data_IF_520744348074
#
_entry.id   IF_520744348074
#
_cell.length_a   1.000
_cell.length_b   1.000
_cell.length_c   1.000
_cell.angle_alpha   90.00
_cell.angle_beta   90.00
_cell.angle_gamma   90.00
#
_symmetry.space_group_name_H-M   'P 1'
#
loop_
_entity.id
_entity.type
_entity.pdbx_description
1 polymer ?
#
# COMPACT_ATOMS: atom_id res chain seq x y z
N UNK A 1 -17.74 -7.28 -28.05
CA UNK A 1 -17.00 -6.13 -27.56
C UNK A 1 -16.38 -6.50 -26.41
N UNK A 2 -15.50 -6.05 -25.86
CA UNK A 2 -14.49 -5.92 -24.87
C UNK A 2 -15.18 -5.35 -23.16
N UNK A 3 -14.52 -6.31 -22.28
CA UNK A 3 -15.18 -5.19 -20.90
C UNK A 3 -14.93 -3.80 -21.00
N UNK A 4 -15.77 -2.97 -20.40
CA UNK A 4 -15.73 -1.61 -19.92
C UNK A 4 -14.45 -1.69 -19.34
N UNK A 5 -13.68 -0.26 -19.06
CA UNK A 5 -12.37 -0.09 -18.55
C UNK A 5 -12.86 -0.36 -16.88
N UNK A 6 -13.96 0.46 -16.47
CA UNK A 6 -13.99 0.15 -14.97
C UNK A 6 -14.31 -1.22 -14.42
N UNK A 7 -14.48 -2.34 -15.36
CA UNK A 7 -14.93 -3.25 -14.86
C UNK A 7 -13.58 -4.44 -15.07
N UNK A 8 -12.41 -4.30 -15.73
CA UNK A 8 -11.62 -5.21 -15.42
C UNK A 8 -10.93 -6.05 -14.58
N UNK A 9 -11.02 -5.59 -13.47
CA UNK A 9 -10.94 -6.51 -12.33
C UNK A 9 -12.47 -7.52 -12.35
N UNK A 10 -13.17 -7.79 -13.04
CA UNK A 10 -14.27 -8.45 -12.47
C UNK A 10 -13.75 -10.36 -12.68
N UNK A 11 -13.02 -10.30 -13.37
CA UNK A 11 -12.00 -11.59 -14.00
C UNK A 11 -11.69 -12.19 -13.08
N UNK A 12 -11.61 -11.88 -11.83
CA UNK A 12 -11.09 -12.66 -9.91
C UNK A 12 -12.43 -12.93 -9.48
N UNK A 13 -13.26 -12.64 -9.80
CA UNK A 13 -14.17 -12.83 -8.90
C UNK A 13 -14.93 -14.41 -8.59
N UNK A 14 -14.37 -15.08 -9.37
CA UNK A 14 -15.23 -16.44 -9.41
C UNK A 14 -13.51 -17.41 -9.81
N UNK A 15 -12.64 -16.70 -9.28
CA UNK A 15 -11.06 -17.25 -9.25
C UNK A 15 -10.60 -17.11 -8.18
N UNK A 16 -10.63 -17.93 -6.82
CA UNK A 16 -10.38 -17.94 -5.81
C UNK A 16 -8.57 -17.85 -5.47
N UNK A 17 -8.23 -18.31 -6.78
CA UNK A 17 -6.21 -18.42 -6.25
C UNK A 17 -6.04 -17.00 -7.05
N UNK A 18 -6.79 -16.46 -8.32
CA UNK A 18 -6.26 -14.84 -8.60
C UNK A 18 -7.00 -14.05 -7.40
N UNK A 19 -8.06 -14.50 -6.97
CA UNK A 19 -8.14 -13.20 -5.98
C UNK A 19 -7.65 -13.53 -4.60
N UNK A 20 -6.96 -14.03 -4.19
CA UNK A 20 -5.89 -14.63 -3.31
C UNK A 20 -4.68 -13.88 -3.90
N UNK A 21 -4.05 -14.13 -4.82
CA UNK A 21 -2.80 -13.14 -5.61
C UNK A 21 -3.43 -12.29 -5.70
N UNK A 22 -4.01 -11.24 -5.79
CA UNK A 22 -4.47 -9.70 -5.88
C UNK A 22 -4.21 -9.19 -4.68
N UNK A 23 -5.26 -9.65 -3.85
CA UNK A 23 -5.49 -9.82 -1.82
C UNK A 23 -3.81 -9.65 -1.56
N UNK A 24 -2.83 -10.57 -1.77
CA UNK A 24 -1.58 -10.11 -1.22
C UNK A 24 -0.64 -9.43 -1.78
N UNK A 25 -1.04 -9.28 -3.43
CA UNK A 25 0.21 -8.23 -4.00
C UNK A 25 -0.78 -6.95 -3.28
N UNK A 26 -1.47 -6.53 -2.81
CA UNK A 26 -2.28 -5.29 -2.64
C UNK A 26 -1.94 -5.34 -1.00
N UNK A 27 -1.69 -5.95 -0.11
CA UNK A 27 -0.98 -6.20 1.26
C UNK A 27 0.24 -5.67 0.88
N UNK A 28 1.29 -6.38 0.41
CA UNK A 28 2.49 -6.10 -0.36
C UNK A 28 3.15 -4.29 -0.01
N UNK A 29 1.62 -4.52 -1.14
CA UNK A 29 1.93 -2.52 -1.54
C UNK A 29 1.68 -1.68 -0.56
N UNK A 30 0.80 -1.61 0.18
CA UNK A 30 0.36 -1.18 1.79
C UNK A 30 1.51 -1.20 2.54
N UNK A 31 2.12 -2.58 2.88
CA UNK A 31 2.83 -2.35 3.57
C UNK A 31 4.26 -1.95 3.13
N UNK A 32 4.78 -2.46 2.15
CA UNK A 32 5.91 -1.36 1.73
C UNK A 32 5.40 -0.17 1.45
N UNK A 33 4.79 0.31 1.27
CA UNK A 33 4.46 2.23 1.26
C UNK A 33 4.13 2.17 2.88
N UNK A 34 3.77 1.89 3.84
CA UNK A 34 3.50 2.08 5.16
C UNK A 34 5.37 1.91 5.42
N UNK A 35 6.16 1.02 5.18
CA UNK A 35 7.36 0.74 5.48
C UNK A 35 8.37 2.20 5.30
N UNK A 36 8.08 2.31 3.82
CA UNK A 36 8.51 3.18 3.04
C UNK A 36 8.90 4.33 3.98
N UNK A 37 7.37 4.79 4.09
CA UNK A 37 6.88 6.30 4.46
C UNK A 37 7.49 6.38 6.32
N UNK A 38 7.51 5.14 6.77
CA UNK A 38 8.17 4.90 8.07
C UNK A 38 10.02 5.73 8.16
N UNK A 39 10.32 4.64 7.01
CA UNK A 39 11.31 4.46 6.82
C UNK A 39 11.84 6.13 6.68
N UNK A 40 11.55 6.66 5.96
CA UNK A 40 11.16 8.61 5.15
C UNK A 40 11.13 9.09 6.42
N UNK A 41 10.16 9.20 7.79
CA UNK A 41 10.55 9.92 8.74
C UNK A 41 11.55 9.81 9.19
N UNK A 42 11.65 8.37 9.63
CA UNK A 42 12.77 8.37 10.66
C UNK A 42 14.31 8.50 9.75
N UNK A 43 14.47 9.05 8.66
CA UNK A 43 15.54 9.63 8.15
C UNK A 43 15.98 10.98 8.11
N UNK A 44 14.67 11.79 8.45
CA UNK A 44 14.15 13.41 8.01
C UNK A 44 14.29 14.19 9.90
N UNK A 45 13.70 12.55 10.38
CA UNK A 45 13.43 12.96 12.00
C UNK A 45 14.40 13.51 13.34
N UNK A 46 14.51 14.66 13.25
CA UNK A 46 15.26 15.18 14.64
C UNK A 46 14.65 15.12 15.69
N UNK A 47 14.95 14.24 16.78
CA UNK A 47 14.35 14.40 18.00
C UNK A 47 15.34 15.05 18.70
N UNK A 48 15.88 16.18 18.79
CA UNK A 48 16.82 16.88 19.98
C UNK A 48 16.28 18.00 20.81
N UNK A 49 15.08 18.44 20.59
CA UNK A 49 14.55 19.55 21.21
C UNK A 49 12.73 19.39 21.20
N UNK A 50 12.14 17.95 21.78
CA UNK A 50 10.89 17.95 21.54
C UNK A 50 10.01 18.72 22.45
N UNK A 51 10.46 19.47 23.09
CA UNK A 51 10.13 21.30 23.53
C UNK A 51 9.84 22.15 22.66
N UNK A 52 10.55 22.53 21.64
CA UNK A 52 10.59 23.57 20.94
C UNK A 52 10.28 23.06 19.42
N UNK A 53 10.89 21.92 19.30
CA UNK A 53 10.93 21.33 17.52
C UNK A 53 9.92 19.78 17.72
N UNK A 54 8.71 19.79 18.33
CA UNK A 54 8.06 18.13 18.30
C UNK A 54 7.84 17.60 16.72
N UNK A 55 7.11 16.10 16.51
CA UNK A 55 7.08 15.62 15.60
C UNK A 55 5.64 16.78 14.74
#
# INVERSE_FOLDING_TARGET
>A
MGLPWYRVHIVVLNDPGLLLSVHIMHTALVVSWASSMALHELVVFDPSDPVLDPM
#
